data_IF_988923945831
#
_entry.id   IF_988923945831
#
_cell.length_a   1.000
_cell.length_b   1.000
_cell.length_c   1.000
_cell.angle_alpha   90.00
_cell.angle_beta   90.00
_cell.angle_gamma   90.00
#
_symmetry.space_group_name_H-M   'P 1'
#
loop_
_entity.id
_entity.type
_entity.pdbx_description
1 polymer ?
#
# COMPACT_ATOMS: atom_id res chain seq x y z
N UNK A 1 22.77 7.08 -4.90
CA UNK A 1 21.59 6.54 -4.56
C UNK A 1 21.57 5.63 -3.44
N UNK A 2 22.48 5.43 -2.66
CA UNK A 2 22.32 4.57 -1.30
C UNK A 2 21.84 5.93 -0.30
N UNK A 3 21.86 7.22 -0.01
CA UNK A 3 21.60 8.31 0.57
C UNK A 3 19.97 8.18 0.40
N UNK A 4 19.71 8.26 -0.85
CA UNK A 4 18.40 8.49 -1.14
C UNK A 4 17.45 7.46 -0.70
N UNK A 5 18.24 6.36 -0.65
CA UNK A 5 17.15 4.90 -0.29
C UNK A 5 16.94 4.79 0.81
N UNK A 6 17.79 5.50 1.63
CA UNK A 6 18.13 5.74 3.47
C UNK A 6 16.93 6.91 3.84
N UNK A 7 16.70 8.02 2.69
CA UNK A 7 16.14 9.23 3.36
C UNK A 7 14.41 8.68 2.75
N UNK A 8 13.76 7.83 1.95
CA UNK A 8 12.90 7.29 1.65
C UNK A 8 12.67 6.50 2.71
N UNK A 9 13.54 5.47 3.61
CA UNK A 9 13.43 4.57 4.61
C UNK A 9 13.25 5.06 5.66
N UNK A 10 13.20 5.80 5.73
CA UNK A 10 13.43 7.21 7.07
C UNK A 10 12.09 7.86 7.20
N UNK A 11 11.64 8.23 5.73
CA UNK A 11 10.33 9.01 5.53
C UNK A 11 9.25 7.81 6.08
N UNK A 12 9.18 6.45 5.75
CA UNK A 12 8.26 5.50 5.80
C UNK A 12 8.31 5.52 7.02
N UNK A 13 9.34 5.25 7.57
CA UNK A 13 9.56 5.20 9.30
C UNK A 13 8.67 6.29 9.82
N UNK A 14 8.95 7.17 9.85
CA UNK A 14 8.25 8.84 10.29
C UNK A 14 7.05 8.08 10.32
N UNK A 15 6.12 8.17 9.27
CA UNK A 15 4.91 7.97 8.44
C UNK A 15 4.12 6.72 9.31
N UNK A 16 4.57 5.53 9.60
CA UNK A 16 4.14 4.47 10.26
C UNK A 16 3.84 5.18 11.62
N UNK A 17 5.07 5.66 12.33
CA UNK A 17 5.28 5.95 13.78
C UNK A 17 4.18 7.03 14.09
N UNK A 18 3.46 7.54 12.74
CA UNK A 18 2.84 8.94 12.88
C UNK A 18 1.43 8.11 13.13
N UNK A 19 0.85 7.29 11.94
CA UNK A 19 0.05 5.90 11.54
C UNK A 19 -0.26 5.83 13.15
N UNK A 20 1.01 4.89 13.86
CA UNK A 20 0.37 4.15 15.28
C UNK A 20 -0.11 4.99 16.29
N UNK A 21 1.11 5.59 15.86
CA UNK A 21 0.49 6.93 17.73
C UNK A 21 -0.49 7.59 17.65
N UNK A 22 -0.79 8.29 16.16
CA UNK A 22 -2.37 9.48 16.13
C UNK A 22 -3.53 8.13 15.71
N UNK A 23 -3.10 6.97 16.28
CA UNK A 23 -4.28 6.05 16.53
C UNK A 23 -5.31 6.22 15.03
N UNK A 24 -4.43 6.18 13.59
CA UNK A 24 -5.34 5.69 12.79
C UNK A 24 -5.95 4.46 11.83
N UNK A 25 -4.98 3.45 12.37
CA UNK A 25 -5.60 2.14 12.37
C UNK A 25 -7.29 1.58 12.86
N UNK A 26 -7.30 1.97 14.24
CA UNK A 26 -8.44 2.11 15.09
C UNK A 26 -9.94 2.43 14.31
N UNK A 27 -9.21 3.72 14.33
CA UNK A 27 -9.91 4.63 13.11
C UNK A 27 -10.61 4.44 12.09
N UNK A 28 -9.73 3.77 11.12
CA UNK A 28 -9.96 3.17 9.84
C UNK A 28 -10.67 2.13 10.07
N UNK A 29 -10.43 1.15 10.74
CA UNK A 29 -11.27 0.16 11.00
C UNK A 29 -12.74 0.61 11.68
N UNK A 30 -12.79 1.13 12.59
CA UNK A 30 -14.53 1.61 12.93
C UNK A 30 -15.11 2.40 11.45
N UNK A 31 -14.17 2.93 10.97
CA UNK A 31 -15.02 3.27 9.24
C UNK A 31 -15.44 2.58 8.44
N UNK A 32 -14.73 1.23 8.76
CA UNK A 32 -14.79 -0.12 7.73
C UNK A 32 -15.39 -0.86 8.13
N UNK A 33 -16.03 -0.87 9.36
CA UNK A 33 -16.92 -2.07 10.07
C UNK A 33 -18.07 -2.05 9.29
N UNK A 34 -18.56 -0.86 8.91
CA UNK A 34 -20.12 -1.20 8.42
C UNK A 34 -20.24 -1.82 7.49
N UNK A 35 -19.27 -2.43 6.10
CA UNK A 35 -19.47 -3.18 5.11
C UNK A 35 -19.08 -4.04 5.18
N UNK A 36 -20.14 -4.95 3.89
CA UNK A 36 -19.59 -6.31 3.90
C UNK A 36 -18.10 -6.17 3.76
N UNK A 37 -17.51 -7.28 4.49
CA UNK A 37 -16.27 -7.51 4.59
C UNK A 37 -15.67 -6.46 5.01
N UNK A 38 -15.19 -6.17 6.05
CA UNK A 38 -14.69 -5.20 6.50
C UNK A 38 -12.78 -5.29 6.90
N UNK A 39 -12.45 -6.49 6.55
CA UNK A 39 -10.85 -6.89 6.35
C UNK A 39 -10.55 -6.67 4.90
N UNK A 40 -10.95 -6.80 3.97
CA UNK A 40 -10.90 -6.83 2.27
C UNK A 40 -10.94 -4.90 2.77
N UNK A 41 -11.98 -4.34 2.83
CA UNK A 41 -12.01 -2.87 2.80
C UNK A 41 -11.57 -1.94 3.37
N UNK A 42 -10.62 -2.49 4.63
CA UNK A 42 -9.55 -1.77 5.21
C UNK A 42 -8.22 -1.93 4.86
N UNK A 43 -7.86 -3.09 4.40
CA UNK A 43 -6.69 -3.65 3.30
C UNK A 43 -6.58 -3.11 2.39
N UNK A 44 -7.54 -2.60 1.36
CA UNK A 44 -7.61 -1.71 0.13
C UNK A 44 -7.13 -0.75 0.51
N UNK A 45 -8.14 0.03 1.54
CA UNK A 45 -8.05 1.67 1.61
C UNK A 45 -6.75 1.57 2.50
N UNK A 46 -6.45 0.69 3.09
CA UNK A 46 -4.84 0.85 4.07
C UNK A 46 -3.65 1.34 3.23
N UNK A 47 -3.79 -0.33 1.67
CA UNK A 47 -2.85 -0.12 1.15
C UNK A 47 -2.85 1.05 -0.16
N UNK A 48 -3.75 1.74 -0.34
CA UNK A 48 -3.80 2.44 -1.12
C UNK A 48 -3.38 3.83 -0.54
N UNK A 49 -3.38 4.35 0.74
CA UNK A 49 -2.76 5.09 1.25
C UNK A 49 -1.01 4.90 1.76
N UNK A 50 -0.92 3.72 1.72
CA UNK A 50 0.29 3.18 1.98
C UNK A 50 1.35 3.26 0.31
N UNK A 51 0.58 3.30 -0.79
CA UNK A 51 0.46 3.39 -1.96
C UNK A 51 1.39 4.64 -2.08
N UNK A 52 0.21 5.85 -2.05
CA UNK A 52 0.07 7.26 -2.33
C UNK A 52 1.24 7.55 -1.64
N UNK A 53 1.58 7.42 -0.57
CA UNK A 53 2.78 8.08 0.08
C UNK A 53 4.19 7.40 -0.81
N UNK A 54 4.24 6.08 -0.81
CA UNK A 54 5.04 5.69 -1.57
C UNK A 54 5.25 5.97 -2.97
N UNK A 55 4.06 6.28 -3.47
CA UNK A 55 4.57 6.69 -5.17
C UNK A 55 5.06 8.36 -5.39
N UNK A 56 4.92 9.07 -4.02
CA UNK A 56 5.18 10.35 -4.18
C UNK A 56 6.77 10.16 -4.65
N UNK A 57 7.26 9.30 -3.29
CA UNK A 57 9.12 8.96 -3.34
C UNK A 57 9.59 8.28 -4.67
N UNK A 58 8.97 7.27 -5.29
CA UNK A 58 9.20 6.28 -6.25
C UNK A 58 9.03 7.29 -7.48
N UNK A 59 8.12 8.51 -7.57
CA UNK A 59 8.56 9.19 -8.91
C UNK A 59 9.20 10.11 -8.44
N UNK A 60 9.76 10.61 -7.86
CA UNK A 60 11.43 11.64 -7.91
C UNK A 60 12.03 10.76 -8.02
N UNK A 61 12.83 9.74 -7.48
CA UNK A 61 13.71 8.39 -7.87
C UNK A 61 13.74 8.53 -9.41
N UNK A 62 12.29 7.86 -9.86
CA UNK A 62 12.40 7.29 -11.33
C UNK A 62 12.78 8.71 -12.17
N UNK A 63 12.12 9.50 -11.97
CA UNK A 63 12.12 11.16 -13.10
C UNK A 63 13.08 11.91 -12.85
N UNK A 64 13.46 11.92 -11.78
CA UNK A 64 14.79 12.87 -11.18
C UNK A 64 15.96 12.49 -11.27
N UNK A 65 16.04 11.40 -10.24
CA UNK A 65 17.36 10.84 -10.54
C UNK A 65 17.29 9.49 -11.77
N UNK A 66 17.06 8.62 -11.87
CA UNK A 66 17.22 8.01 -12.73
C UNK A 66 17.28 9.11 -14.64
N UNK A 67 16.56 9.71 -14.54
CA UNK A 67 16.38 10.85 -15.80
C UNK A 67 17.92 11.22 -16.41
N UNK A 68 18.54 11.94 -15.03
CA UNK A 68 19.25 12.39 -14.93
C UNK A 68 20.75 11.43 -15.51
N UNK A 69 20.39 9.91 -14.92
CA UNK A 69 21.56 9.64 -15.77
C UNK A 69 21.43 8.93 -16.67
N UNK A 70 20.61 9.33 -17.89
CA UNK A 70 20.07 8.86 -18.80
C UNK A 70 19.24 7.49 -19.04
N UNK A 71 18.72 6.98 -17.91
CA UNK A 71 18.27 5.86 -17.75
C UNK A 71 16.97 5.56 -17.72
N UNK A 72 15.97 6.80 -17.96
CA UNK A 72 15.06 6.36 -17.55
C UNK A 72 13.96 6.48 -19.11
N UNK A 73 13.16 5.64 -19.36
CA UNK A 73 13.11 4.78 -20.99
C UNK A 73 11.60 5.40 -20.72
N UNK A 74 10.83 5.09 -19.39
CA UNK A 74 9.34 4.90 -19.14
C UNK A 74 9.00 6.15 -19.05
N UNK A 75 7.77 6.11 -19.67
CA UNK A 75 6.69 7.99 -20.07
C UNK A 75 5.69 7.85 -18.99
N UNK A 76 5.30 8.91 -18.21
CA UNK A 76 4.56 9.19 -17.05
C UNK A 76 3.24 8.12 -17.27
N UNK A 77 2.79 8.44 -18.52
CA UNK A 77 1.28 7.07 -18.79
C UNK A 77 1.58 5.82 -18.38
N UNK A 78 2.49 5.53 -18.58
CA UNK A 78 2.93 3.80 -18.41
C UNK A 78 3.44 3.83 -16.97
N UNK A 79 4.07 4.53 -16.64
CA UNK A 79 4.19 4.46 -14.83
C UNK A 79 3.30 4.32 -14.38
N UNK A 80 1.80 5.19 -13.94
CA UNK A 80 1.02 4.99 -13.89
C UNK A 80 0.37 4.09 -14.05
N UNK A 81 -0.35 3.14 -15.64
CA UNK A 81 -0.68 2.20 -15.60
C UNK A 81 -0.01 1.18 -14.78
N UNK A 82 1.29 0.90 -15.16
CA UNK A 82 2.02 -0.47 -14.48
C UNK A 82 1.52 -0.35 -12.86
N UNK A 83 1.88 1.16 -12.72
CA UNK A 83 1.25 0.79 -10.94
C UNK A 83 0.12 0.44 -10.52
N UNK A 84 -0.95 0.75 -11.00
CA UNK A 84 -2.57 0.39 -11.08
C UNK A 84 -2.68 -1.06 -11.20
N UNK A 85 -2.09 -1.36 -12.02
CA UNK A 85 -2.44 -2.57 -12.43
C UNK A 85 -1.76 -3.64 -11.88
N UNK A 86 -0.57 -3.30 -11.12
CA UNK A 86 0.41 -4.31 -9.80
C UNK A 86 -0.92 -4.06 -8.59
N UNK A 87 -1.29 -2.68 -8.14
CA UNK A 87 -1.98 -2.53 -7.17
C UNK A 87 -3.25 -3.34 -7.62
N UNK A 88 -4.15 -3.27 -8.93
CA UNK A 88 -5.41 -4.42 -8.94
C UNK A 88 -4.84 -5.83 -8.73
N UNK A 89 -4.16 -6.23 -8.79
CA UNK A 89 -2.89 -7.35 -9.24
C UNK A 89 -3.31 -8.20 -7.87
N UNK A 90 -2.06 -7.20 -6.59
CA UNK A 90 -2.46 -7.47 -5.44
C UNK A 90 -3.70 -7.76 -4.67
N UNK A 91 -4.41 -6.49 -4.44
CA UNK A 91 -5.71 -6.98 -3.97
C UNK A 91 -6.48 -7.90 -4.90
N UNK A 92 -6.49 -8.10 -6.14
CA UNK A 92 -6.94 -9.75 -6.82
C UNK A 92 -6.81 -10.76 -6.01
N UNK A 93 -5.41 -10.78 -5.71
CA UNK A 93 -4.84 -11.71 -5.35
C UNK A 93 -4.77 -11.78 -3.34
N UNK A 94 -4.48 -11.06 -2.92
CA UNK A 94 -5.11 -10.65 -1.19
C UNK A 94 -6.57 -11.24 -1.01
N UNK A 95 -7.67 -10.60 -1.25
CA UNK A 95 -8.64 -10.73 -1.43
C UNK A 95 -9.53 -12.36 -0.97
N UNK A 96 -8.79 -13.51 -1.88
CA UNK A 96 -9.53 -14.29 -1.59
C UNK A 96 -8.47 -15.18 -0.58
N UNK A 97 -7.55 -15.02 -0.39
CA UNK A 97 -6.78 -15.58 0.18
C UNK A 97 -7.42 -14.85 2.18
N UNK A 98 -7.34 -13.49 2.36
CA UNK A 98 -8.28 -12.94 3.49
C UNK A 98 -9.71 -13.62 3.60
N UNK A 99 -10.28 -14.03 3.02
CA UNK A 99 -11.70 -14.78 2.96
C UNK A 99 -11.54 -16.07 2.72
N UNK A 100 -9.86 -16.71 2.83
CA UNK A 100 -9.99 -18.55 2.55
C UNK A 100 -9.97 -18.43 4.39
N UNK A 101 -8.98 -17.32 4.97
CA UNK A 101 -8.74 -17.45 6.12
C UNK A 101 -9.97 -16.71 7.01
N UNK A 102 -10.53 -15.93 6.90
CA UNK A 102 -11.89 -15.69 7.67
C UNK A 102 -12.69 -16.78 7.60
N UNK A 103 -12.55 -17.24 7.21
CA UNK A 103 -14.04 -18.95 6.60
C UNK A 103 -13.35 -19.97 7.65
N UNK A 104 -11.97 -19.86 7.72
CA UNK A 104 -11.63 -21.35 8.20
C UNK A 104 -11.37 -20.70 9.93
N UNK A 105 -11.48 -19.61 10.20
CA UNK A 105 -11.51 -18.95 11.79
C UNK A 105 -12.44 -19.34 12.23
N UNK A 106 -13.65 -18.60 11.71
CA UNK A 106 -14.75 -18.91 12.18
C UNK A 106 -15.72 -20.34 12.13
N UNK A 107 -14.87 -21.50 11.35
CA UNK A 107 -15.18 -22.54 11.18
C UNK A 107 -14.40 -23.56 12.19
N UNK A 108 -13.25 -23.05 12.28
CA UNK A 108 -12.28 -23.70 12.77
C UNK A 108 -12.50 -23.42 14.55
N UNK A 109 -13.05 -22.72 14.80
CA UNK A 109 -13.71 -22.07 16.24
C UNK A 109 -14.53 -22.35 16.70
N UNK A 110 -15.60 -23.46 16.02
CA UNK A 110 -16.18 -23.95 16.71
C UNK A 110 -16.78 -25.79 17.35
N UNK A 111 -15.34 -25.94 18.31
CA UNK A 111 -15.04 -26.76 18.88
C UNK A 111 -14.95 -26.33 20.69
#
# INVERSE_FOLDING_TARGET
MICLAKFGQRYNFCFLKVVLVGGWLPWLWYACSSYPLPSVVFLAINSLVDTLVDLSWDMYDTFVIEEKHGFNKQTIGFYFADKAKKMALSLVIMAPILLAIEWIVEHGGNS
#
